data_IF_027653703921
#
_entry.id   IF_027653703921
#
_cell.length_a   1.000
_cell.length_b   1.000
_cell.length_c   1.000
_cell.angle_alpha   90.00
_cell.angle_beta   90.00
_cell.angle_gamma   90.00
#
_symmetry.space_group_name_H-M   'P 1'
#
loop_
_entity.id
_entity.type
_entity.pdbx_description
1 polymer ?
#
# COMPACT_ATOMS: atom_id res chain seq x y z
N UNK A 1 2.38 23.97 -20.52
CA UNK A 1 2.44 24.18 -19.56
C UNK A 1 1.73 23.20 -18.87
N UNK A 2 0.34 23.11 -18.40
CA UNK A 2 -0.21 22.40 -17.29
C UNK A 2 0.05 20.82 -17.45
N UNK A 3 -0.26 20.38 -18.84
CA UNK A 3 0.14 18.81 -19.33
C UNK A 3 1.56 18.22 -19.26
N UNK A 4 2.64 19.33 -19.53
CA UNK A 4 3.95 19.37 -19.37
C UNK A 4 4.20 18.76 -17.45
N UNK A 5 3.76 19.69 -16.75
CA UNK A 5 3.74 19.65 -15.43
C UNK A 5 3.08 18.10 -15.03
N UNK A 6 2.04 17.51 -15.81
CA UNK A 6 1.29 16.14 -15.15
C UNK A 6 2.33 15.33 -15.82
N UNK A 7 2.80 15.41 -16.97
CA UNK A 7 3.54 14.33 -17.52
C UNK A 7 4.82 14.02 -16.97
N UNK A 8 5.37 15.59 -16.45
CA UNK A 8 6.40 15.50 -15.50
C UNK A 8 6.18 14.51 -14.09
N UNK A 9 4.98 15.03 -13.48
CA UNK A 9 4.88 14.51 -12.11
C UNK A 9 4.69 12.67 -12.31
N UNK A 10 4.11 12.55 -13.56
CA UNK A 10 3.50 11.20 -14.43
C UNK A 10 4.97 10.23 -14.57
N UNK A 11 6.06 10.62 -15.12
CA UNK A 11 7.61 10.27 -15.21
C UNK A 11 8.51 10.20 -13.99
N UNK A 12 7.57 11.20 -12.91
CA UNK A 12 8.83 11.22 -11.51
C UNK A 12 8.43 10.01 -11.02
N UNK A 13 6.78 9.89 -10.63
CA UNK A 13 6.44 8.65 -10.20
C UNK A 13 6.98 7.63 -10.55
N UNK A 14 7.16 7.23 -12.35
CA UNK A 14 7.77 5.88 -12.37
C UNK A 14 9.17 5.92 -12.31
N UNK A 15 9.66 6.92 -12.46
CA UNK A 15 11.25 6.90 -11.72
C UNK A 15 11.37 6.62 -10.41
N UNK A 16 11.00 7.67 -9.52
CA UNK A 16 11.07 6.78 -8.01
C UNK A 16 10.43 5.30 -8.46
N UNK A 17 9.76 4.76 -8.18
CA UNK A 17 9.54 3.00 -8.95
C UNK A 17 10.67 2.51 -9.50
N UNK A 18 11.09 3.32 -10.02
CA UNK A 18 12.34 2.39 -11.34
C UNK A 18 13.71 2.49 -10.10
N UNK A 19 13.82 3.80 -9.62
CA UNK A 19 15.04 4.10 -8.33
C UNK A 19 14.94 3.53 -7.08
N UNK A 20 13.63 2.68 -6.73
CA UNK A 20 13.62 1.79 -5.64
C UNK A 20 13.52 0.80 -5.82
N UNK A 21 13.12 -0.01 -7.32
CA UNK A 21 13.84 -1.25 -7.48
C UNK A 21 14.78 -1.09 -7.36
N UNK A 22 15.95 -0.70 -8.52
CA UNK A 22 17.21 -0.26 -8.62
C UNK A 22 18.15 -0.39 -7.54
N UNK A 23 17.25 0.51 -6.04
CA UNK A 23 18.17 0.76 -4.78
C UNK A 23 17.98 -0.84 -4.69
N UNK A 24 17.17 -1.60 -4.20
CA UNK A 24 16.95 -3.09 -4.00
C UNK A 24 18.13 -3.50 -4.56
N UNK A 25 18.34 -3.88 -5.37
CA UNK A 25 19.35 -4.61 -7.31
C UNK A 25 20.68 -4.37 -6.35
N UNK A 26 20.90 -3.10 -6.03
CA UNK A 26 22.32 -2.78 -5.93
C UNK A 26 22.53 -2.71 -4.49
N UNK A 27 21.61 -2.98 -3.78
CA UNK A 27 22.01 -3.54 -1.95
C UNK A 27 21.80 -4.82 -2.02
N UNK A 28 21.91 -5.45 -3.32
CA UNK A 28 21.91 -7.54 -3.44
C UNK A 28 23.56 -7.76 -2.52
N UNK A 29 23.26 -8.81 -1.86
CA UNK A 29 24.97 -9.20 -1.63
C UNK A 29 25.09 -10.01 -2.81
N UNK A 30 26.35 -10.02 -3.10
CA UNK A 30 26.87 -10.88 -4.41
C UNK A 30 26.77 -12.53 -3.54
N UNK A 31 25.75 -13.07 -5.01
CA UNK A 31 25.33 -14.26 -4.91
C UNK A 31 23.90 -14.59 -4.13
N UNK A 32 23.08 -13.49 -3.12
CA UNK A 32 21.86 -13.56 -2.61
C UNK A 32 20.92 -14.08 -3.78
N UNK A 33 19.94 -14.75 -3.61
CA UNK A 33 18.86 -15.61 -4.01
C UNK A 33 17.73 -13.87 -4.55
N UNK A 34 17.29 -14.00 -5.82
CA UNK A 34 16.74 -13.09 -6.14
C UNK A 34 15.10 -13.13 -5.22
N UNK A 35 14.92 -13.50 -4.61
CA UNK A 35 13.63 -14.31 -3.56
C UNK A 35 14.49 -13.35 -2.11
N UNK A 36 15.24 -13.40 -1.73
CA UNK A 36 15.44 -12.83 -0.11
C UNK A 36 15.69 -11.04 -0.68
N UNK A 37 16.23 -10.55 -2.00
CA UNK A 37 16.17 -9.54 -2.34
C UNK A 37 14.42 -8.82 -2.54
N UNK A 38 13.70 -9.67 -3.48
CA UNK A 38 12.72 -9.30 -3.28
C UNK A 38 12.01 -9.84 -1.90
N UNK A 39 12.06 -10.38 -0.96
CA UNK A 39 11.12 -10.24 0.31
C UNK A 39 12.00 -8.85 1.47
N UNK A 40 13.13 -8.68 0.67
CA UNK A 40 13.67 -7.40 1.80
C UNK A 40 13.23 -5.79 1.12
N UNK A 41 13.02 -6.24 0.18
CA UNK A 41 12.02 -4.90 -0.76
C UNK A 41 10.61 -5.00 -0.42
N UNK A 42 9.59 -5.82 -0.08
CA UNK A 42 8.62 -6.19 -0.24
C UNK A 42 8.46 -6.01 1.82
N UNK A 43 9.57 -5.93 2.32
CA UNK A 43 9.16 -5.82 3.82
C UNK A 43 9.61 -3.82 3.90
N UNK A 44 10.53 -3.86 3.12
CA UNK A 44 11.07 -1.70 3.42
C UNK A 44 9.67 -1.28 3.04
N UNK A 45 9.21 -1.48 1.58
CA UNK A 45 8.65 -0.31 1.01
C UNK A 45 6.73 -1.06 0.49
N UNK A 46 6.55 -2.05 0.51
CA UNK A 46 5.53 -2.99 0.48
C UNK A 46 5.52 -3.19 -0.88
N UNK A 47 4.22 -3.91 -0.99
CA UNK A 47 3.34 -4.42 -2.22
C UNK A 47 2.61 -3.20 -2.60
N UNK A 48 1.98 -3.05 -1.47
CA UNK A 48 1.51 -1.56 -2.14
C UNK A 48 1.69 -0.30 -2.75
N UNK A 49 2.51 0.28 -1.65
CA UNK A 49 3.88 1.39 -2.22
C UNK A 49 3.60 1.27 -4.20
N UNK A 50 5.00 0.46 -4.58
CA UNK A 50 5.17 0.57 -5.89
C UNK A 50 3.92 -0.05 -6.54
N UNK A 51 2.94 -0.64 -6.70
CA UNK A 51 1.66 -0.95 -7.00
C UNK A 51 0.60 0.64 -7.29
N UNK A 52 0.84 1.61 -6.31
CA UNK A 52 0.15 2.43 -6.28
C UNK A 52 1.07 3.81 -7.52
N UNK A 53 2.62 3.74 -6.72
CA UNK A 53 3.20 4.99 -7.90
C UNK A 53 3.12 4.31 -9.63
N UNK A 54 2.92 2.88 -9.31
CA UNK A 54 3.25 2.62 -11.06
C UNK A 54 1.51 2.83 -11.41
N UNK A 55 0.38 2.61 -10.70
CA UNK A 55 -0.53 2.65 -11.37
C UNK A 55 -0.75 4.10 -11.79
N UNK A 56 -0.37 4.97 -10.65
CA UNK A 56 -0.81 6.19 -10.73
C UNK A 56 -0.16 6.85 -11.95
N UNK A 57 1.47 6.82 -11.99
CA UNK A 57 1.97 7.21 -13.18
C UNK A 57 1.40 6.84 -14.48
N UNK A 58 1.39 6.08 -14.73
CA UNK A 58 0.75 5.19 -15.75
C UNK A 58 -0.51 6.51 -15.83
N UNK A 59 -1.47 6.35 -15.05
CA UNK A 59 -2.67 7.26 -15.15
C UNK A 59 -2.39 8.70 -15.42
N UNK A 60 -1.48 9.22 -15.00
CA UNK A 60 -0.99 10.67 -14.91
C UNK A 60 -0.95 10.73 -16.38
N UNK A 61 0.22 9.84 -17.06
CA UNK A 61 0.71 9.81 -18.51
C UNK A 61 -0.68 9.50 -19.08
N UNK A 62 -1.28 8.69 -18.96
CA UNK A 62 -2.66 8.53 -19.67
C UNK A 62 -3.55 10.31 -20.07
N UNK A 63 -3.59 10.73 -18.72
CA UNK A 63 -4.87 11.39 -18.61
C UNK A 63 -3.64 13.03 -19.18
N UNK A 64 -2.41 13.37 -19.34
CA UNK A 64 -1.63 14.01 -19.69
C UNK A 64 -1.81 14.32 -21.27
N UNK A 65 -1.81 12.57 -21.43
CA UNK A 65 -1.98 12.56 -23.53
C UNK A 65 -3.36 12.81 -23.56
N UNK A 66 -4.22 12.23 -22.86
CA UNK A 66 -5.65 13.24 -23.27
C UNK A 66 -5.94 14.61 -23.07
N UNK A 67 -5.60 15.44 -21.96
CA UNK A 67 -5.08 16.76 -21.88
C UNK A 67 -5.10 17.21 -22.88
N UNK A 68 -3.99 17.05 -23.74
CA UNK A 68 -3.26 17.64 -25.25
C UNK A 68 -4.33 17.64 -25.61
N UNK A 69 -4.94 16.06 -26.26
CA UNK A 69 -6.20 16.32 -27.04
C UNK A 69 -7.57 17.19 -27.15
N UNK A 70 -7.12 17.80 -25.81
CA UNK A 70 -8.14 19.22 -25.60
C UNK A 70 -9.62 17.80 -25.01
N UNK A 71 -9.62 17.04 -24.73
CA UNK A 71 -10.82 16.11 -23.97
C UNK A 71 -11.36 16.86 -22.88
N UNK A 72 -12.93 17.49 -22.90
CA UNK A 72 -13.24 18.07 -21.00
C UNK A 72 -13.51 17.23 -20.60
N UNK A 73 -13.65 15.87 -20.61
CA UNK A 73 -13.30 15.47 -19.22
C UNK A 73 -12.75 14.87 -18.93
N UNK A 74 -11.02 15.17 -19.66
CA UNK A 74 -9.96 14.70 -19.17
C UNK A 74 -9.37 16.28 -18.65
N UNK A 75 -9.38 17.11 -18.91
CA UNK A 75 -9.36 18.18 -18.21
C UNK A 75 -10.25 18.53 -16.65
N UNK A 76 -11.11 18.10 -16.76
CA UNK A 76 -12.08 17.88 -15.60
C UNK A 76 -11.79 16.83 -14.08
N UNK A 77 -10.89 15.51 -15.00
CA UNK A 77 -9.88 15.04 -14.11
C UNK A 77 -8.93 15.55 -13.24
N UNK A 78 -7.98 16.18 -14.38
CA UNK A 78 -7.47 17.17 -14.06
C UNK A 78 -7.08 18.38 -12.92
N UNK A 79 -8.31 18.50 -13.53
CA UNK A 79 -8.81 20.19 -12.17
C UNK A 79 -9.23 19.58 -11.10
N UNK A 80 -9.95 18.36 -10.93
CA UNK A 80 -9.81 17.54 -9.66
C UNK A 80 -8.71 16.83 -8.77
N UNK A 81 -7.53 16.26 -9.67
CA UNK A 81 -6.43 15.86 -9.33
C UNK A 81 -5.38 17.06 -8.90
N UNK A 82 -5.55 18.52 -9.42
CA UNK A 82 -4.96 19.52 -9.42
C UNK A 82 -5.74 20.35 -7.75
N UNK A 83 -6.95 20.10 -7.30
CA UNK A 83 -7.54 20.30 -6.11
C UNK A 83 -7.18 19.49 -5.19
N UNK A 84 -6.92 17.67 -4.88
CA UNK A 84 -6.56 17.14 -3.96
C UNK A 84 -4.85 17.00 -3.96
N UNK A 85 -4.10 17.68 -4.99
CA UNK A 85 -2.96 17.52 -4.60
C UNK A 85 -2.52 18.67 -3.86
N UNK A 86 -3.45 19.66 -4.40
CA UNK A 86 -2.78 20.60 -3.60
C UNK A 86 -2.97 21.11 -1.85
N UNK A 87 -3.53 19.79 -1.35
CA UNK A 87 -4.37 19.58 -0.51
C UNK A 87 -3.05 19.36 1.12
N UNK A 88 -2.08 18.37 0.83
CA UNK A 88 -0.96 17.54 0.98
C UNK A 88 0.11 19.12 1.64
N UNK A 89 0.39 19.45 0.53
CA UNK A 89 1.85 20.73 0.96
C UNK A 89 0.80 21.96 1.71
N UNK A 90 0.00 22.23 1.51
CA UNK A 90 -0.60 23.17 2.19
C UNK A 90 -0.67 22.70 3.68
N UNK A 91 -1.15 21.45 4.11
CA UNK A 91 -1.31 20.71 5.36
C UNK A 91 0.14 20.70 5.61
N UNK A 92 1.18 20.25 4.89
CA UNK A 92 2.78 20.29 5.63
C UNK A 92 3.36 21.84 6.08
N UNK A 93 3.04 22.18 4.77
CA UNK A 93 3.54 24.15 5.45
C UNK A 93 2.96 24.70 6.39
N UNK A 94 1.61 24.15 6.73
CA UNK A 94 0.80 24.94 8.08
C UNK A 94 1.03 24.25 9.52
N UNK A 95 1.44 22.86 9.26
CA UNK A 95 1.79 22.23 10.49
C UNK A 95 3.18 21.96 10.95
N UNK A 96 4.22 22.46 9.87
CA UNK A 96 5.56 22.36 10.24
C UNK A 96 6.53 23.41 11.08
N UNK A 97 6.14 24.43 10.96
CA UNK A 97 6.12 25.78 11.85
C UNK A 97 6.11 25.70 12.93
N UNK A 98 5.05 25.21 13.62
CA UNK A 98 4.92 25.52 15.10
C UNK A 98 5.63 23.80 15.70
N UNK A 99 5.59 22.97 14.62
CA UNK A 99 6.93 21.92 15.64
C UNK A 99 8.18 21.96 15.56
N UNK A 100 8.72 23.21 14.51
CA UNK A 100 9.88 23.63 14.52
C UNK A 100 10.65 24.49 15.83
N UNK A 101 9.43 24.64 16.41
CA UNK A 101 9.58 25.85 17.83
C UNK A 101 9.79 24.62 18.70
N UNK A 102 9.14 23.40 18.93
CA UNK A 102 9.31 22.32 20.03
C UNK A 102 10.12 21.60 19.52
N UNK A 103 11.24 21.09 18.64
CA UNK A 103 12.10 20.57 18.09
C UNK A 103 13.58 20.90 17.98
N UNK A 104 14.80 20.17 18.04
CA UNK A 104 16.30 20.73 17.86
C UNK A 104 16.51 20.59 16.23
N UNK A 105 15.08 20.74 15.38
CA UNK A 105 15.54 20.98 13.79
C UNK A 105 16.84 21.53 13.31
N UNK A 106 17.43 21.26 12.22
CA UNK A 106 18.28 22.09 11.83
C UNK A 106 17.11 23.51 11.03
N UNK A 107 17.60 24.68 11.88
CA UNK A 107 16.76 26.13 11.03
C UNK A 107 16.57 25.87 9.30
N UNK A 108 17.75 25.25 9.12
CA UNK A 108 17.66 25.05 7.31
C UNK A 108 16.23 24.36 6.98
N UNK A 109 15.85 23.24 7.69
CA UNK A 109 15.00 21.84 7.03
C UNK A 109 13.68 22.51 8.01
N UNK A 110 13.58 23.47 9.12
CA UNK A 110 12.86 23.77 9.43
C UNK A 110 11.84 24.62 8.41
N UNK A 111 12.36 25.86 7.45
CA UNK A 111 12.20 26.80 7.25
C UNK A 111 12.04 26.34 5.44
N UNK A 112 13.18 25.28 4.67
CA UNK A 112 13.14 25.24 2.90
C UNK A 112 11.79 24.56 2.94
N UNK A 113 11.49 23.35 4.00
CA UNK A 113 10.34 22.63 3.28
C UNK A 113 8.68 23.17 3.45
N UNK A 114 8.49 23.90 4.33
CA UNK A 114 7.49 24.86 4.14
C UNK A 114 7.27 25.36 3.30
N UNK A 115 8.22 26.06 2.87
CA UNK A 115 8.74 27.22 1.75
C UNK A 115 8.29 26.62 0.36
N UNK A 116 9.08 25.05 -0.29
CA UNK A 116 8.75 24.20 -1.00
C UNK A 116 7.41 24.09 -1.12
N UNK A 117 6.83 23.38 -0.20
CA UNK A 117 5.44 23.26 0.13
C UNK A 117 4.28 24.75 -0.20
N UNK A 118 4.86 25.95 -0.10
CA UNK A 118 3.70 26.88 -0.59
C UNK A 118 4.13 27.40 -1.75
N UNK A 119 5.61 27.05 -2.19
CA UNK A 119 5.25 27.30 -3.66
C UNK A 119 4.46 25.83 -4.86
N UNK A 120 4.63 24.81 -4.36
CA UNK A 120 3.90 23.67 -5.01
C UNK A 120 2.72 23.89 -4.90
N UNK A 121 1.33 24.54 -3.64
CA UNK A 121 0.55 25.11 -3.06
C UNK A 121 -0.08 25.72 -4.35
N UNK A 122 0.92 26.61 -4.36
CA UNK A 122 0.55 28.35 -5.23
C UNK A 122 0.39 27.40 -6.49
N UNK A 123 1.54 26.77 -7.57
CA UNK A 123 1.46 26.54 -9.01
C UNK A 123 0.56 25.59 -9.16
N UNK A 124 -0.06 24.82 -8.28
CA UNK A 124 -0.95 23.70 -8.69
C UNK A 124 -2.53 24.60 -8.18
N UNK A 125 -3.02 25.29 -7.65
CA UNK A 125 -3.39 26.03 -7.67
C UNK A 125 -3.69 27.03 -8.58
N UNK A 126 -2.97 27.81 -9.09
CA UNK A 126 -3.06 28.48 -9.98
C UNK A 126 -3.53 27.86 -11.43
N UNK A 127 -2.61 26.84 -11.94
CA UNK A 127 -3.27 25.65 -12.06
C UNK A 127 -4.75 25.09 -12.73
N UNK A 128 -4.66 25.10 -11.44
CA UNK A 128 -6.53 24.73 -11.11
C UNK A 128 -7.40 25.81 -11.52
N UNK A 129 -7.13 27.36 -10.81
CA UNK A 129 -7.68 28.46 -11.54
C UNK A 129 -7.87 28.42 -13.03
N UNK A 130 -6.45 28.30 -13.71
CA UNK A 130 -6.10 28.23 -15.32
C UNK A 130 -7.40 27.69 -15.93
N UNK A 131 -7.44 26.21 -15.79
CA UNK A 131 -8.41 25.05 -15.83
C UNK A 131 -9.49 25.91 -16.16
N UNK A 132 -10.06 26.37 -15.17
CA UNK A 132 -11.46 26.65 -14.67
C UNK A 132 -11.71 27.81 -15.25
N UNK A 133 -11.02 29.09 -15.69
CA UNK A 133 -11.06 29.99 -16.76
C UNK A 133 -11.14 29.68 -18.08
N UNK A 134 -9.91 28.44 -18.22
CA UNK A 134 -10.42 28.29 -20.31
C UNK A 134 -10.90 26.84 -20.24
N UNK A 135 -11.94 26.69 -19.81
CA UNK A 135 -12.72 25.75 -20.25
C UNK A 135 -13.54 25.35 -21.07
N UNK A 136 -14.11 26.55 -21.61
CA UNK A 136 -14.77 26.29 -23.07
C UNK A 136 -13.83 26.54 -24.19
N UNK A 137 -12.39 26.29 -24.21
CA UNK A 137 -11.22 25.66 -24.73
C UNK A 137 -11.43 24.27 -25.23
N UNK A 138 -12.29 23.30 -24.57
CA UNK A 138 -11.91 22.13 -24.30
C UNK A 138 -13.19 21.67 -25.24
N UNK A 139 -12.65 20.44 -26.02
CA UNK A 139 -13.71 19.89 -26.93
C UNK A 139 -14.38 18.55 -26.03
N UNK A 140 -15.84 18.91 -26.30
CA UNK A 140 -16.58 17.77 -25.55
C UNK A 140 -18.19 18.05 -24.66
N UNK A 141 -18.82 17.52 -24.48
CA UNK A 141 -20.28 17.61 -23.78
C UNK A 141 -19.87 16.97 -22.08
N UNK A 142 -20.70 17.00 -21.07
CA UNK A 142 -20.65 16.74 -20.10
C UNK A 142 -21.90 16.59 -19.71
N UNK A 143 -22.36 15.12 -19.63
CA UNK A 143 -23.84 14.63 -18.67
C UNK A 143 -24.12 14.79 -17.35
N UNK A 144 -25.02 15.01 -16.65
CA UNK A 144 -25.40 15.38 -15.52
C UNK A 144 -24.64 14.20 -14.47
N UNK A 145 -25.00 12.72 -15.19
CA UNK A 145 -24.54 11.42 -14.62
C UNK A 145 -22.80 11.61 -14.62
N UNK A 146 -21.78 12.41 -15.12
CA UNK A 146 -20.60 12.32 -15.22
C UNK A 146 -20.08 13.31 -14.00
N UNK A 147 -21.09 14.29 -14.20
CA UNK A 147 -20.55 15.41 -12.77
C UNK A 147 -21.27 14.93 -11.44
N UNK A 148 -21.97 14.01 -11.59
CA UNK A 148 -22.25 13.58 -10.58
C UNK A 148 -21.50 12.49 -9.74
N UNK A 149 -21.40 11.68 -11.17
CA UNK A 149 -20.32 10.42 -10.55
C UNK A 149 -19.18 11.41 -10.32
N UNK A 150 -18.58 12.00 -10.95
CA UNK A 150 -17.38 13.05 -10.47
C UNK A 150 -17.35 13.40 -8.76
N UNK A 151 -18.70 14.33 -8.36
CA UNK A 151 -18.87 14.49 -6.92
C UNK A 151 -18.88 13.47 -6.07
N UNK A 152 -19.18 12.13 -6.37
CA UNK A 152 -19.33 11.16 -5.53
C UNK A 152 -17.95 10.32 -5.18
N UNK A 153 -16.90 10.60 -6.22
CA UNK A 153 -15.81 10.30 -6.27
C UNK A 153 -14.98 11.39 -5.32
N UNK A 154 -15.34 12.78 -5.00
CA UNK A 154 -14.88 13.45 -4.36
C UNK A 154 -15.25 13.31 -2.68
N UNK A 155 -16.13 12.47 -2.54
CA UNK A 155 -16.62 12.22 -1.30
C UNK A 155 -16.29 10.61 -0.76
N UNK A 156 -16.01 10.27 -2.11
CA UNK A 156 -15.30 8.79 -1.57
C UNK A 156 -13.99 8.47 -1.85
N UNK A 157 -13.30 9.30 -2.35
CA UNK A 157 -11.31 9.12 -2.39
C UNK A 157 -10.72 9.18 -1.16
N UNK A 158 -11.16 10.30 -0.15
CA UNK A 158 -10.91 10.74 1.17
C UNK A 158 -11.00 9.29 1.74
N UNK A 159 -12.30 8.49 2.23
CA UNK A 159 -12.73 7.21 2.79
C UNK A 159 -12.02 6.15 2.27
N UNK A 160 -11.67 6.11 0.93
CA UNK A 160 -10.85 4.95 0.60
C UNK A 160 -9.48 5.02 0.75
N UNK A 161 -8.85 6.61 0.91
CA UNK A 161 -7.40 6.44 0.95
C UNK A 161 -7.10 5.90 2.83
N UNK A 162 -7.98 6.59 3.22
CA UNK A 162 -7.64 6.21 4.87
C UNK A 162 -7.86 4.44 5.00
N UNK A 163 -9.24 4.19 4.59
CA UNK A 163 -9.38 2.66 4.14
C UNK A 163 -8.05 1.54 3.58
N UNK A 164 -7.18 2.31 2.83
CA UNK A 164 -6.48 1.53 2.30
C UNK A 164 -5.30 1.45 2.79
N UNK A 165 -4.82 2.61 3.55
CA UNK A 165 -3.71 2.98 4.54
C UNK A 165 -3.86 2.51 5.68
N UNK A 166 -4.75 2.43 6.30
CA UNK A 166 -5.15 1.27 7.57
C UNK A 166 -5.37 0.28 7.29
N UNK A 167 -5.84 -0.80 6.97
CA UNK A 167 -6.72 -2.18 6.26
C UNK A 167 -5.78 -2.70 5.37
N UNK A 168 -4.99 -2.25 4.70
CA UNK A 168 -4.07 -3.04 3.62
C UNK A 168 -2.80 -3.20 4.34
N UNK A 169 -2.07 -2.18 5.27
CA UNK A 169 -1.30 -2.54 6.30
C UNK A 169 -1.11 -3.48 6.48
N UNK A 170 -1.88 -3.66 7.75
CA UNK A 170 -2.11 -5.01 7.93
C UNK A 170 -1.93 -6.13 7.19
N UNK A 171 -3.00 -6.48 5.95
CA UNK A 171 -3.00 -7.93 5.65
C UNK A 171 -1.76 -7.65 4.47
N UNK A 172 -1.23 -6.67 3.96
CA UNK A 172 0.42 -6.93 3.81
C UNK A 172 1.35 -7.67 4.57
N UNK A 173 0.93 -7.18 5.37
CA UNK A 173 1.99 -8.16 7.05
C UNK A 173 1.68 -9.48 6.65
N UNK A 174 0.28 -9.78 6.69
CA UNK A 174 0.32 -11.28 6.89
C UNK A 174 0.23 -11.91 5.62
N UNK A 175 0.28 -11.22 4.34
CA UNK A 175 0.53 -12.27 3.08
C UNK A 175 1.96 -12.23 2.59
N UNK A 176 2.73 -11.33 3.54
CA UNK A 176 4.26 -11.58 3.55
C UNK A 176 4.53 -12.91 3.81
N UNK A 177 4.31 -12.43 5.58
CA UNK A 177 4.48 -13.72 6.43
C UNK A 177 3.53 -14.98 5.85
N UNK A 178 3.08 -15.27 4.95
CA UNK A 178 2.24 -16.51 4.45
C UNK A 178 3.75 -17.07 3.59
N UNK A 179 4.19 -16.26 2.74
CA UNK A 179 4.75 -16.80 1.74
C UNK A 179 6.79 -17.30 2.45
N UNK A 180 6.70 -16.85 3.83
CA UNK A 180 7.90 -16.74 4.36
C UNK A 180 8.04 -18.27 5.65
N UNK A 181 9.08 -18.63 6.08
CA UNK A 181 9.09 -19.42 7.12
C UNK A 181 9.52 -18.61 8.77
N UNK A 182 8.68 -17.03 8.68
CA UNK A 182 8.78 -16.46 9.73
C UNK A 182 7.72 -16.95 11.33
N UNK A 183 8.69 -17.59 11.99
CA UNK A 183 8.10 -17.97 13.22
C UNK A 183 8.26 -16.93 13.97
N UNK A 184 6.53 -16.60 14.67
CA UNK A 184 6.57 -15.58 14.89
C UNK A 184 7.13 -15.68 16.69
N UNK A 185 7.76 -16.24 16.78
CA UNK A 185 8.98 -16.10 18.19
C UNK A 185 10.03 -15.73 18.03
N UNK A 186 10.14 -16.15 17.28
CA UNK A 186 11.92 -15.39 16.01
C UNK A 186 12.11 -14.07 16.40
N UNK A 187 13.67 -13.20 16.92
CA UNK A 187 13.41 -11.95 16.67
C UNK A 187 13.40 -11.08 15.71
N UNK A 188 13.81 -10.11 15.68
CA UNK A 188 14.04 -9.28 14.09
C UNK A 188 15.50 -10.15 13.41
N UNK A 189 15.79 -10.30 14.20
CA UNK A 189 17.47 -10.53 13.34
C UNK A 189 17.50 -12.32 12.72
N UNK A 190 16.41 -12.84 12.86
CA UNK A 190 16.32 -14.04 12.24
C UNK A 190 16.27 -14.44 10.88
N UNK A 191 17.00 -15.21 10.07
CA UNK A 191 16.98 -15.56 8.70
C UNK A 191 15.82 -15.93 8.12
N UNK A 192 14.89 -15.09 7.96
CA UNK A 192 13.58 -14.90 6.83
C UNK A 192 13.98 -15.62 5.44
N UNK A 193 13.79 -17.36 5.35
CA UNK A 193 14.10 -17.75 3.82
C UNK A 193 12.31 -17.36 3.23
N UNK A 194 12.31 -17.01 2.04
CA UNK A 194 11.20 -17.34 1.24
C UNK A 194 11.11 -18.51 0.34
N UNK A 195 9.79 -19.20 1.40
CA UNK A 195 9.23 -20.48 0.67
C UNK A 195 8.25 -20.55 0.02
N UNK A 196 7.80 -19.61 -0.40
CA UNK A 196 6.17 -19.29 -1.47
C UNK A 196 5.34 -19.75 -1.00
N UNK A 197 4.77 -20.93 -2.15
CA UNK A 197 4.05 -22.14 -1.90
C UNK A 197 4.09 -23.17 -1.34
N UNK A 198 5.15 -23.71 -0.72
CA UNK A 198 5.56 -24.72 0.17
C UNK A 198 4.63 -24.92 1.36
N UNK A 199 4.38 -24.14 2.35
CA UNK A 199 3.83 -23.78 3.43
C UNK A 199 2.02 -23.85 2.75
N UNK A 200 1.55 -23.61 1.84
CA UNK A 200 0.23 -24.15 1.14
C UNK A 200 0.20 -25.49 0.95
N UNK A 201 1.52 -25.97 -0.39
CA UNK A 201 1.40 -27.56 -0.43
C UNK A 201 1.34 -28.30 0.69
N UNK A 202 2.15 -27.88 1.98
CA UNK A 202 2.71 -28.64 3.08
C UNK A 202 0.37 -28.67 3.70
N UNK A 203 0.10 -27.74 3.95
CA UNK A 203 -1.07 -27.84 4.51
C UNK A 203 -2.14 -28.35 3.76
N UNK A 204 -2.21 -28.17 2.50
CA UNK A 204 -3.04 -28.85 1.50
C UNK A 204 -2.63 -30.68 0.82
N UNK A 205 -1.26 -30.79 1.32
CA UNK A 205 -0.84 -32.00 1.11
C UNK A 205 -2.04 -33.05 1.77
N UNK A 206 -2.38 -33.96 1.30
CA UNK A 206 -3.44 -34.79 1.87
C UNK A 206 -2.88 -35.42 3.07
N UNK A 207 -3.05 -35.05 4.32
CA UNK A 207 -2.58 -35.92 5.49
C UNK A 207 -3.83 -36.95 5.92
N UNK A 208 -3.40 -38.04 4.67
CA UNK A 208 -4.23 -39.08 5.53
C UNK A 208 -3.45 -39.69 6.76
N UNK A 209 -4.00 -39.39 7.53
CA UNK A 209 -4.15 -39.85 9.09
C UNK A 209 -4.56 -41.42 9.63
N UNK A 210 -4.05 -42.62 9.31
CA UNK A 210 -4.96 -43.70 9.51
C UNK A 210 -5.16 -43.53 11.02
N UNK A 211 -4.51 -43.37 11.54
CA UNK A 211 -4.19 -43.36 13.09
C UNK A 211 -5.56 -43.24 14.08
N UNK A 212 -6.65 -42.41 13.21
CA UNK A 212 -7.72 -41.81 13.33
C UNK A 212 -9.03 -43.12 13.73
N UNK A 213 -8.78 -44.21 12.74
CA UNK A 213 -9.79 -45.52 12.77
C UNK A 213 -9.42 -46.87 14.05
N UNK A 214 -8.07 -46.46 14.38
CA UNK A 214 -7.54 -47.52 15.53
C UNK A 214 -7.65 -47.40 16.69
N UNK A 215 -7.46 -46.46 17.55
CA UNK A 215 -7.97 -46.22 18.84
C UNK A 215 -9.10 -46.41 19.22
N UNK A 216 -10.19 -46.03 18.27
CA UNK A 216 -11.70 -45.80 18.71
C UNK A 216 -11.75 -47.74 19.20
N UNK A 217 -11.32 -48.48 18.29
CA UNK A 217 -11.60 -49.87 18.14
C UNK A 217 -10.81 -50.18 19.33
N UNK A 218 -9.90 -50.12 20.27
CA UNK A 218 -8.87 -50.37 21.32
C UNK A 218 -9.73 -50.05 22.52
N UNK A 219 -10.75 -48.87 22.76
CA UNK A 219 -11.63 -48.34 23.91
C UNK A 219 -12.83 -49.08 24.18
N UNK A 220 -13.12 -49.60 22.83
CA UNK A 220 -14.43 -50.74 23.30
C UNK A 220 -14.23 -51.75 23.82
N UNK A 221 -13.18 -52.36 24.19
CA UNK A 221 -12.59 -53.62 24.89
C UNK A 221 -12.12 -53.50 26.41
N UNK A 222 -11.78 -52.23 26.43
CA UNK A 222 -11.59 -52.04 28.06
C UNK A 222 -12.19 -51.59 28.94
N UNK A 223 -13.56 -51.68 28.42
CA UNK A 223 -14.88 -50.98 29.45
C UNK A 223 -15.58 -52.15 29.90
N UNK A 224 -14.99 -53.01 29.67
CA UNK A 224 -15.99 -54.72 30.17
C UNK A 224 -15.38 -55.44 31.22
N UNK A 225 -14.81 -55.28 32.18
CA UNK A 225 -14.19 -55.87 33.76
C UNK A 225 -14.15 -55.25 34.43
N UNK A 226 -14.30 -55.36 36.00
CA UNK A 226 -14.13 -54.93 37.36
C UNK A 226 -15.37 -54.05 38.38
N UNK A 227 -15.90 -54.20 38.10
CA UNK A 227 -17.15 -54.88 39.34
C UNK A 227 -17.03 -55.62 40.02
N UNK A 228 -17.27 -55.50 41.59
CA UNK A 228 -16.77 -56.51 42.36
C UNK A 228 -15.24 -56.54 42.35
N UNK A 229 -14.16 -56.56 43.52
CA UNK A 229 -14.94 -55.90 45.34
C UNK A 229 -14.02 -55.32 46.15
N UNK A 230 -13.78 -55.23 46.87
CA UNK A 230 -14.26 -55.09 48.31
C UNK A 230 -14.84 -54.15 49.44
N UNK A 231 -14.51 -54.28 50.93
CA UNK A 231 -15.11 -53.33 51.65
C UNK A 231 -13.79 -53.25 52.97
N UNK A 232 -13.93 -52.05 53.94
CA UNK A 232 -12.70 -51.54 54.08
C UNK A 232 -12.54 -52.46 55.68
N UNK A 233 -11.22 -51.89 56.06
CA UNK A 233 -10.59 -51.98 57.76
C UNK A 233 -10.04 -50.96 58.49
N UNK A 234 -10.42 -50.88 59.38
CA UNK A 234 -9.92 -49.73 60.24
C UNK A 234 -8.42 -50.07 60.88
N UNK A 235 -7.54 -49.43 61.24
CA UNK A 235 -6.49 -49.74 62.39
C UNK A 235 -6.06 -48.01 62.67
#
# INVERSE_FOLDING_TARGET
MIAGLMLLLGVGALWLFVTGITDALMHRAAGADFGAVLLRYLHVNGIILPLIELGLGLYLIRLAARFLRRDLRAAMWVRQLLLWGSWPPRCCSWCRPPAALTTQMAATEAYMIPVIGVILALTLTYAYLWIGSNIEKFEGQETLAESSARFAWNLLVPTLLVLVFVALRPLEKTFIASLTDQRFAAGADAEVNFVGFDNYAKLLGVRWDPRSVYDRRHRRMRGGRGRRDRLPACA
#
